data_IF_585228972780
#
_entry.id   IF_585228972780
#
_cell.length_a   1.000
_cell.length_b   1.000
_cell.length_c   1.000
_cell.angle_alpha   90.00
_cell.angle_beta   90.00
_cell.angle_gamma   90.00
#
_symmetry.space_group_name_H-M   'P 1'
#
loop_
_entity.id
_entity.type
_entity.pdbx_description
1 polymer ?
#
# COMPACT_ATOMS: atom_id res chain seq x y z
N UNK A 1 -6.11 11.06 2.63
CA UNK A 1 -6.00 11.37 4.15
C UNK A 1 -7.38 11.70 5.16
N UNK A 2 -8.00 10.85 6.06
CA UNK A 2 -8.87 11.61 6.87
C UNK A 2 -8.66 13.12 7.26
N UNK A 3 -7.57 13.24 7.53
CA UNK A 3 -7.26 15.07 7.40
C UNK A 3 -6.40 15.49 6.74
N UNK A 4 -6.24 15.03 5.72
CA UNK A 4 -5.80 16.08 4.10
C UNK A 4 -7.05 17.44 3.72
N UNK A 5 -8.10 16.30 3.71
CA UNK A 5 -9.17 16.68 2.51
C UNK A 5 -9.69 18.11 3.66
N UNK A 6 -10.37 17.82 5.03
CA UNK A 6 -10.52 18.79 5.98
C UNK A 6 -9.51 20.10 5.97
N UNK A 7 -8.31 19.81 6.28
CA UNK A 7 -7.16 20.83 6.18
C UNK A 7 -7.11 21.60 4.48
N UNK A 8 -7.16 20.96 3.86
CA UNK A 8 -7.34 21.83 2.18
C UNK A 8 -8.59 22.92 2.59
N UNK A 9 -10.13 22.15 2.86
CA UNK A 9 -11.26 23.03 3.14
C UNK A 9 -10.78 24.16 3.69
N UNK A 10 -10.47 23.71 5.22
CA UNK A 10 -10.03 25.00 5.77
C UNK A 10 -9.07 26.31 4.96
N UNK A 11 -8.84 26.34 4.07
CA UNK A 11 -7.96 27.17 3.05
C UNK A 11 -6.61 26.92 3.15
N UNK A 12 -6.30 25.28 3.90
CA UNK A 12 -4.67 24.99 3.98
C UNK A 12 -4.21 23.98 2.96
N UNK A 13 -4.47 24.41 1.46
CA UNK A 13 -4.41 23.16 0.47
C UNK A 13 -2.65 22.77 0.34
N UNK A 14 -2.24 24.24 0.28
CA UNK A 14 -0.63 23.80 0.42
C UNK A 14 -0.15 23.08 1.51
N UNK A 15 -0.47 23.45 2.83
CA UNK A 15 0.20 22.67 3.88
C UNK A 15 -0.48 21.35 3.79
N UNK A 16 -1.53 20.75 3.75
CA UNK A 16 -1.98 19.73 3.80
C UNK A 16 -0.77 19.13 2.79
N UNK A 17 -0.88 19.43 1.75
CA UNK A 17 0.35 18.53 0.42
C UNK A 17 1.68 18.78 1.05
N UNK A 18 2.15 19.39 1.50
CA UNK A 18 3.14 19.60 2.03
C UNK A 18 3.64 18.36 3.66
N UNK A 19 2.71 18.42 4.06
CA UNK A 19 2.43 17.56 5.32
C UNK A 19 2.56 16.22 4.71
N UNK A 20 1.59 15.76 3.63
CA UNK A 20 1.79 14.70 3.48
C UNK A 20 2.74 14.09 2.43
N UNK A 21 3.47 14.73 1.26
CA UNK A 21 4.33 14.59 0.55
C UNK A 21 6.20 14.56 1.64
N UNK A 22 5.93 15.29 2.25
CA UNK A 22 7.33 14.82 3.10
C UNK A 22 7.40 13.80 4.38
N UNK A 23 5.61 13.57 4.75
CA UNK A 23 5.62 12.12 5.87
C UNK A 23 6.41 10.66 4.43
N UNK A 24 5.05 11.16 3.52
CA UNK A 24 5.45 9.97 2.52
C UNK A 24 6.87 9.69 2.01
N UNK A 25 7.84 10.67 1.96
CA UNK A 25 9.18 10.79 1.34
C UNK A 25 9.84 10.26 2.87
N UNK A 26 9.71 10.68 4.12
CA UNK A 26 10.36 9.96 5.17
C UNK A 26 9.56 8.51 5.30
N UNK A 27 8.43 8.57 5.17
CA UNK A 27 8.10 6.71 5.35
C UNK A 27 8.91 6.07 4.09
N UNK A 28 9.10 6.68 3.20
CA UNK A 28 9.51 6.10 2.03
C UNK A 28 10.85 5.18 2.15
N UNK A 29 11.42 6.47 2.82
CA UNK A 29 13.27 6.17 3.06
C UNK A 29 13.49 5.48 3.78
N UNK A 30 12.32 5.17 5.41
CA UNK A 30 12.66 4.44 6.74
C UNK A 30 11.77 3.12 6.19
N UNK A 31 11.18 2.75 5.42
CA UNK A 31 11.11 1.08 4.86
C UNK A 31 11.81 0.91 3.82
N UNK A 32 12.86 1.78 2.93
CA UNK A 32 13.72 1.22 2.02
C UNK A 32 15.38 0.71 3.08
N UNK A 33 15.77 1.68 4.39
CA UNK A 33 16.43 1.29 5.32
C UNK A 33 15.80 0.20 5.82
N UNK A 34 14.65 -0.55 5.71
CA UNK A 34 14.44 -1.89 6.27
C UNK A 34 14.16 -3.18 5.27
N UNK A 35 13.99 -2.77 4.41
CA UNK A 35 14.53 -3.52 3.23
C UNK A 35 15.52 -4.11 2.84
N UNK A 36 16.66 -2.42 3.13
CA UNK A 36 17.73 -3.03 2.52
C UNK A 36 18.98 -3.80 3.87
N UNK A 37 18.39 -3.93 4.94
CA UNK A 37 18.64 -4.84 6.05
C UNK A 37 18.27 -5.79 6.59
N UNK A 38 16.93 -5.82 6.07
CA UNK A 38 15.97 -7.27 6.36
C UNK A 38 16.34 -8.11 4.67
N UNK A 39 16.75 -7.51 3.61
CA UNK A 39 16.21 -8.39 2.70
C UNK A 39 17.60 -9.26 2.85
N UNK A 40 18.88 -9.59 3.13
CA UNK A 40 19.82 -10.42 2.95
C UNK A 40 19.44 -11.49 4.17
N UNK A 41 19.10 -11.15 5.90
CA UNK A 41 18.79 -12.34 6.17
C UNK A 41 17.48 -12.64 6.16
N UNK A 42 16.55 -11.92 5.31
CA UNK A 42 15.34 -13.17 5.23
C UNK A 42 15.32 -14.10 3.85
N UNK A 43 16.70 -13.59 2.95
CA UNK A 43 16.81 -14.76 1.88
C UNK A 43 17.75 -15.76 2.40
N UNK A 44 18.82 -15.53 3.44
CA UNK A 44 19.03 -16.86 3.87
C UNK A 44 18.37 -17.75 4.38
N UNK A 45 16.97 -16.78 5.00
CA UNK A 45 16.18 -17.71 6.05
C UNK A 45 15.35 -18.73 4.83
N UNK A 46 14.96 -17.88 3.42
CA UNK A 46 14.41 -18.32 2.62
C UNK A 46 14.76 -20.07 2.12
N UNK A 47 16.27 -20.18 2.17
CA UNK A 47 16.96 -21.16 1.27
C UNK A 47 16.13 -22.20 3.02
N UNK A 48 15.90 -22.05 3.85
CA UNK A 48 16.02 -22.71 4.67
C UNK A 48 14.55 -23.79 4.79
N UNK A 49 13.68 -22.79 4.19
CA UNK A 49 12.05 -22.97 4.34
C UNK A 49 12.07 -24.30 3.57
N UNK A 50 11.01 -25.17 4.12
CA UNK A 50 10.24 -26.14 3.04
C UNK A 50 9.09 -25.95 3.01
N UNK A 51 8.90 -27.26 1.90
CA UNK A 51 7.35 -27.08 1.57
C UNK A 51 6.36 -26.88 2.24
N UNK A 52 5.96 -27.38 3.79
CA UNK A 52 5.02 -27.04 4.23
C UNK A 52 5.46 -25.67 5.13
N UNK A 53 6.63 -24.71 5.07
CA UNK A 53 6.56 -23.26 5.35
C UNK A 53 6.17 -22.47 4.39
N UNK A 54 5.93 -22.73 2.73
CA UNK A 54 5.88 -22.54 1.86
C UNK A 54 4.45 -22.62 1.58
N UNK A 55 3.53 -23.49 2.18
CA UNK A 55 1.97 -24.06 2.28
C UNK A 55 1.74 -23.16 3.11
N UNK A 56 2.14 -23.20 4.65
CA UNK A 56 1.23 -21.88 5.77
C UNK A 56 1.67 -20.97 5.41
N UNK A 57 2.68 -20.29 4.52
CA UNK A 57 2.99 -18.63 4.28
C UNK A 57 1.59 -18.67 3.41
N UNK A 58 1.60 -19.20 2.25
CA UNK A 58 0.61 -18.98 1.26
C UNK A 58 -0.76 -19.17 1.93
N UNK A 59 -0.95 -20.27 2.66
CA UNK A 59 -2.71 -20.45 3.28
C UNK A 59 -2.95 -18.98 3.96
N UNK A 60 -1.72 -18.83 5.04
CA UNK A 60 -1.57 -16.91 5.82
C UNK A 60 -2.20 -16.33 4.73
N UNK A 61 -1.42 -15.93 3.31
CA UNK A 61 -1.65 -14.97 2.46
C UNK A 61 -3.14 -14.95 2.22
N UNK A 62 -3.60 -16.31 1.70
CA UNK A 62 -4.79 -16.41 1.08
C UNK A 62 -5.83 -15.71 2.47
N UNK A 63 -5.62 -15.97 3.52
CA UNK A 63 -6.49 -16.04 4.54
C UNK A 63 -6.37 -13.97 5.05
N UNK A 64 -5.34 -13.85 5.12
CA UNK A 64 -5.50 -11.80 4.96
C UNK A 64 -6.10 -11.69 4.45
N UNK A 65 -5.99 -11.88 2.58
CA UNK A 65 -6.54 -11.01 1.42
C UNK A 65 -8.08 -11.60 1.71
N UNK A 66 -8.82 -12.58 2.51
CA UNK A 66 -10.23 -12.52 2.57
C UNK A 66 -10.39 -11.63 3.29
N UNK A 67 -9.74 -11.62 4.37
CA UNK A 67 -9.81 -10.69 5.92
C UNK A 67 -10.02 -9.08 5.09
N UNK A 68 -9.19 -8.77 4.01
CA UNK A 68 -8.86 -7.13 3.47
C UNK A 68 -10.46 -6.79 3.04
N UNK A 69 -11.07 -8.00 2.41
CA UNK A 69 -12.02 -7.91 1.33
C UNK A 69 -13.42 -6.77 2.36
N UNK A 70 -13.39 -5.85 2.86
CA UNK A 70 -14.30 -4.56 3.15
C UNK A 70 -15.62 -5.36 3.47
N UNK A 71 -16.46 -4.92 3.04
CA UNK A 71 -18.32 -5.42 3.68
C UNK A 71 -18.30 -6.22 2.57
N UNK A 72 -17.75 -7.31 2.33
CA UNK A 72 -18.04 -8.77 1.82
C UNK A 72 -16.61 -9.33 1.27
N UNK A 73 -16.26 -10.18 2.66
CA UNK A 73 -15.19 -11.25 2.53
C UNK A 73 -15.25 -12.09 1.01
N UNK A 74 -16.77 -12.92 0.54
CA UNK A 74 -16.93 -13.40 -0.17
C UNK A 74 -15.96 -12.95 -1.60
N UNK A 75 -16.49 -11.36 -1.78
CA UNK A 75 -15.70 -10.74 -2.96
C UNK A 75 -14.40 -10.77 -3.19
N UNK A 76 -13.71 -10.70 -1.82
CA UNK A 76 -12.37 -10.79 -1.38
C UNK A 76 -12.12 -12.13 -2.17
N UNK A 77 -12.24 -13.08 -1.39
CA UNK A 77 -12.31 -14.38 -2.23
C UNK A 77 -12.47 -14.42 -3.33
N UNK A 78 -13.78 -14.19 -4.27
CA UNK A 78 -13.93 -14.30 -5.65
C UNK A 78 -13.03 -13.40 -6.15
N UNK A 79 -12.39 -12.70 -5.88
CA UNK A 79 -11.55 -11.54 -7.08
C UNK A 79 -9.75 -12.53 -6.70
N UNK A 80 -9.72 -13.06 -5.61
CA UNK A 80 -8.34 -13.94 -5.54
C UNK A 80 -8.54 -14.91 -6.49
N UNK A 81 -9.29 -16.05 -5.99
CA UNK A 81 -9.69 -16.76 -7.23
C UNK A 81 -9.21 -16.23 -8.54
N UNK A 82 -10.19 -15.27 -8.87
CA UNK A 82 -9.81 -14.88 -10.24
C UNK A 82 -8.32 -14.52 -10.49
N UNK A 83 -7.82 -13.58 -9.65
CA UNK A 83 -6.90 -13.04 -10.01
C UNK A 83 -5.74 -14.69 -9.52
N UNK A 84 -5.94 -15.52 -9.18
CA UNK A 84 -4.83 -16.93 -9.16
C UNK A 84 -5.18 -17.75 -10.55
N UNK A 85 -6.30 -17.93 -10.97
CA UNK A 85 -6.91 -18.27 -12.29
C UNK A 85 -6.49 -17.94 -13.74
N UNK A 86 -6.37 -16.10 -13.18
CA UNK A 86 -5.65 -15.91 -14.15
C UNK A 86 -3.94 -15.30 -14.28
N UNK A 87 -3.21 -16.26 -13.47
CA UNK A 87 -1.84 -15.90 -12.87
C UNK A 87 -1.81 -17.47 -13.62
N UNK A 88 -2.45 -18.09 -13.63
CA UNK A 88 -1.72 -19.89 -13.94
C UNK A 88 -1.23 -19.90 -15.51
N UNK A 89 -1.71 -19.63 -16.24
CA UNK A 89 -1.16 -19.66 -17.56
C UNK A 89 0.37 -19.19 -17.97
N UNK A 90 1.02 -20.48 -18.52
CA UNK A 90 2.37 -19.94 -18.43
C UNK A 90 2.91 -21.38 -18.09
N UNK A 91 4.71 -21.31 -18.72
CA UNK A 91 5.20 -22.69 -17.92
C UNK A 91 5.72 -21.95 -16.74
N UNK A 92 5.79 -24.14 -16.11
CA UNK A 92 5.94 -23.57 -14.65
C UNK A 92 7.39 -23.47 -14.20
N UNK A 93 7.71 -22.36 -13.29
CA UNK A 93 8.77 -21.90 -12.77
C UNK A 93 9.43 -23.14 -12.45
N UNK A 94 9.46 -24.07 -11.75
CA UNK A 94 10.37 -25.12 -11.35
C UNK A 94 10.15 -26.61 -12.40
N UNK A 95 9.44 -26.38 -13.34
CA UNK A 95 9.34 -28.55 -14.17
C UNK A 95 9.33 -27.64 -15.37
N UNK A 96 8.97 -26.31 -15.63
CA UNK A 96 8.96 -25.87 -17.26
C UNK A 96 8.30 -26.26 -18.06
N UNK A 97 6.99 -27.05 -17.58
CA UNK A 97 5.83 -27.65 -18.05
C UNK A 97 4.83 -26.18 -18.36
N UNK A 98 3.94 -26.36 -19.82
CA UNK A 98 3.16 -25.55 -20.10
C UNK A 98 1.75 -25.63 -19.00
N UNK A 99 1.46 -24.86 -18.52
CA UNK A 99 0.22 -24.98 -17.69
C UNK A 99 -1.03 -23.84 -18.83
N UNK A 100 -1.77 -24.51 -18.84
CA UNK A 100 -3.04 -23.66 -19.28
C UNK A 100 -2.69 -22.69 -20.75
N UNK A 101 -1.95 -23.14 -21.77
CA UNK A 101 -1.60 -22.61 -22.65
C UNK A 101 -2.37 -23.11 -23.69
N UNK A 102 -3.21 -23.71 -23.80
CA UNK A 102 -4.10 -24.21 -24.91
C UNK A 102 -3.48 -24.35 -26.40
N UNK A 103 -2.43 -25.01 -26.36
CA UNK A 103 -1.56 -24.77 -27.35
C UNK A 103 -0.94 -23.61 -28.40
N UNK A 104 -1.83 -22.13 -27.42
CA UNK A 104 -1.10 -20.82 -28.29
C UNK A 104 0.45 -20.74 -27.38
N UNK A 105 1.07 -20.56 -27.90
CA UNK A 105 3.11 -20.34 -28.21
C UNK A 105 2.62 -19.06 -27.46
N UNK A 106 2.42 -18.04 -27.83
CA UNK A 106 2.32 -16.99 -26.92
C UNK A 106 1.73 -17.25 -25.66
N UNK A 107 0.86 -17.54 -25.36
CA UNK A 107 0.58 -18.24 -23.96
C UNK A 107 1.93 -18.82 -23.19
N UNK A 108 2.79 -19.27 -24.04
CA UNK A 108 3.97 -19.98 -22.93
C UNK A 108 4.65 -19.12 -21.76
N UNK A 109 4.89 -17.94 -22.61
CA UNK A 109 5.38 -16.94 -21.49
C UNK A 109 4.12 -16.38 -20.15
N UNK A 110 3.33 -16.86 -20.35
CA UNK A 110 1.56 -16.23 -19.66
C UNK A 110 1.57 -15.04 -19.42
N UNK A 111 0.84 -14.29 -18.71
CA UNK A 111 0.19 -12.88 -18.63
C UNK A 111 1.78 -12.22 -17.68
N UNK A 112 2.29 -11.35 -18.27
CA UNK A 112 3.07 -10.69 -17.84
C UNK A 112 2.35 -9.99 -17.05
N UNK A 113 3.18 -9.16 -15.72
CA UNK A 113 2.37 -8.43 -14.65
C UNK A 113 2.32 -6.84 -15.09
N UNK A 114 3.23 -6.15 -15.88
CA UNK A 114 3.32 -5.20 -16.12
C UNK A 114 2.30 -4.81 -17.41
N UNK A 115 1.69 -5.26 -18.64
CA UNK A 115 0.79 -5.48 -19.48
C UNK A 115 -0.64 -5.67 -18.32
N UNK A 116 -0.74 -6.77 -17.73
CA UNK A 116 -1.84 -6.86 -16.73
C UNK A 116 -2.40 -5.56 -15.66
N UNK A 117 -1.49 -5.26 -15.09
CA UNK A 117 -1.80 -3.88 -14.29
C UNK A 117 -2.33 -3.09 -15.15
N UNK A 118 -1.67 -2.66 -16.07
CA UNK A 118 -2.11 -1.46 -17.08
C UNK A 118 -3.91 -1.66 -17.93
N UNK A 119 -3.48 -2.84 -18.11
CA UNK A 119 -4.82 -3.00 -18.47
C UNK A 119 -6.36 -3.43 -17.47
N UNK A 120 -5.88 -3.74 -16.31
CA UNK A 120 -6.92 -3.40 -15.76
C UNK A 120 -7.34 -1.93 -14.71
N UNK A 121 -6.06 -1.55 -14.42
CA UNK A 121 -6.62 0.18 -14.03
C UNK A 121 -6.73 1.02 -15.21
N UNK A 122 -6.48 1.08 -16.59
CA UNK A 122 -6.59 1.90 -17.54
C UNK A 122 -8.40 0.98 -18.13
N UNK A 123 -8.67 0.00 -18.30
CA UNK A 123 -10.12 -0.67 -18.33
C UNK A 123 -10.77 0.07 -16.77
N UNK A 124 -10.36 0.19 -15.78
CA UNK A 124 -11.09 0.36 -14.27
C UNK A 124 -11.56 1.66 -14.74
N UNK A 125 -10.74 2.79 -14.82
CA UNK A 125 -10.67 3.79 -15.18
C UNK A 125 -11.36 4.64 -16.12
N UNK A 126 -11.62 3.77 -16.96
CA UNK A 126 -12.57 3.98 -18.77
C UNK A 126 -13.70 3.48 -17.93
N UNK A 127 -13.89 2.82 -17.73
CA UNK A 127 -15.27 2.06 -16.71
C UNK A 127 -16.28 3.03 -16.12
N UNK A 128 -15.44 3.63 -14.61
CA UNK A 128 -16.18 4.50 -14.02
C UNK A 128 -15.97 5.75 -14.42
N UNK A 129 -15.04 6.05 -15.56
CA UNK A 129 -15.31 7.85 -16.22
C UNK A 129 -16.75 7.37 -17.32
N UNK A 130 -16.81 6.55 -17.72
CA UNK A 130 -18.06 6.09 -18.13
C UNK A 130 -19.28 6.01 -17.70
N UNK A 131 -19.38 5.36 -16.49
CA UNK A 131 -20.02 5.91 -15.20
C UNK A 131 -20.47 6.89 -14.32
N UNK A 132 -19.65 7.98 -14.14
CA UNK A 132 -19.47 9.07 -13.78
C UNK A 132 -19.92 10.15 -14.52
N UNK A 133 -20.11 10.06 -15.33
CA UNK A 133 -20.07 10.95 -16.79
C UNK A 133 -19.31 12.14 -16.47
N UNK A 134 -19.25 13.21 -17.59
CA UNK A 134 -18.28 14.63 -17.63
C UNK A 134 -18.95 15.20 -15.97
N UNK A 135 -19.37 14.45 -14.83
CA UNK A 135 -20.14 15.13 -13.86
C UNK A 135 -19.01 15.52 -12.31
N UNK A 136 -17.66 15.33 -12.73
CA UNK A 136 -16.71 15.67 -11.67
C UNK A 136 -16.34 17.14 -12.23
N UNK A 137 -17.20 18.08 -11.15
CA UNK A 137 -17.13 19.49 -11.10
C UNK A 137 -15.50 19.27 -10.17
N UNK A 138 -14.81 19.43 -10.50
CA UNK A 138 -13.26 19.33 -9.68
C UNK A 138 -13.52 20.89 -8.84
N UNK A 139 -13.67 20.41 -7.74
CA UNK A 139 -14.09 21.10 -5.84
C UNK A 139 -12.78 21.92 -6.16
N UNK A 140 -12.61 22.57 -6.69
CA UNK A 140 -11.17 23.67 -6.76
C UNK A 140 -11.20 24.35 -5.21
N UNK A 141 -10.58 23.95 -4.37
CA UNK A 141 -10.07 24.15 -3.07
C UNK A 141 -8.84 25.34 -3.71
N UNK A 142 -9.09 26.51 -3.24
CA UNK A 142 -8.61 27.70 -4.07
C UNK A 142 -7.71 28.05 -2.57
N UNK A 143 -6.27 27.91 -2.16
CA UNK A 143 -5.57 28.35 -1.50
C UNK A 143 -4.20 29.02 -1.62
N UNK A 144 -3.85 30.22 -1.32
CA UNK A 144 -2.57 30.52 -1.92
C UNK A 144 -1.57 30.48 -0.38
N UNK A 145 -1.30 29.40 0.07
CA UNK A 145 -0.62 28.81 0.96
C UNK A 145 0.89 28.30 0.75
N UNK A 146 1.67 28.50 1.16
CA UNK A 146 3.25 27.69 0.76
C UNK A 146 3.34 26.05 0.93
N UNK A 147 3.48 25.66 0.04
CA UNK A 147 3.68 24.04 0.63
C UNK A 147 4.63 23.48 1.72
N UNK A 148 5.39 24.77 1.82
CA UNK A 148 6.48 25.05 2.32
C UNK A 148 7.03 24.91 4.02
N UNK A 149 6.70 23.19 4.12
CA UNK A 149 7.10 23.71 6.26
C UNK A 149 8.58 23.84 6.81
N UNK A 150 8.33 24.71 7.77
CA UNK A 150 9.85 24.41 8.76
C UNK A 150 10.53 23.52 8.81
N UNK A 151 11.67 23.26 8.79
CA UNK A 151 12.39 22.27 9.29
C UNK A 151 11.65 21.95 10.83
N UNK A 152 12.07 23.14 11.86
CA UNK A 152 11.57 23.21 13.20
C UNK A 152 10.54 22.37 13.48
N UNK A 153 9.18 22.46 12.43
CA UNK A 153 7.81 21.73 12.60
C UNK A 153 8.05 20.13 12.59
N UNK A 154 9.35 19.83 11.64
CA UNK A 154 9.43 18.69 11.02
C UNK A 154 10.09 17.78 12.52
N UNK A 155 10.43 18.32 13.37
CA UNK A 155 11.44 17.90 14.90
C UNK A 155 10.59 17.66 15.81
N UNK A 156 9.29 18.09 15.32
CA UNK A 156 8.35 18.20 16.93
C UNK A 156 7.06 16.74 16.14
N UNK A 157 7.53 16.12 15.52
CA UNK A 157 6.57 14.95 14.60
C UNK A 157 8.04 13.98 14.15
N UNK A 158 8.98 13.84 14.66
CA UNK A 158 9.80 12.60 14.37
C UNK A 158 9.00 11.52 14.65
N UNK A 159 9.01 11.49 16.10
CA UNK A 159 8.25 10.53 16.62
C UNK A 159 7.51 10.02 16.22
N UNK A 160 6.85 10.40 15.70
CA UNK A 160 5.08 10.09 14.93
C UNK A 160 5.71 9.56 13.87
N UNK A 161 6.52 9.98 12.88
CA UNK A 161 6.96 9.60 11.45
C UNK A 161 8.15 8.45 11.84
N UNK A 162 8.57 7.99 12.57
CA UNK A 162 9.30 6.93 13.13
C UNK A 162 8.75 5.66 13.48
N UNK A 163 7.72 6.08 13.86
CA UNK A 163 6.23 5.60 14.43
C UNK A 163 5.70 4.63 13.12
N UNK A 164 5.21 5.83 12.81
CA UNK A 164 4.83 5.15 11.83
C UNK A 164 4.73 4.84 10.55
N UNK A 165 6.17 5.27 10.35
CA UNK A 165 6.99 4.28 8.94
C UNK A 165 6.98 2.89 9.67
N UNK A 166 7.49 2.59 10.41
CA UNK A 166 8.03 1.32 11.45
C UNK A 166 6.24 0.52 11.61
N UNK A 167 5.03 1.32 11.25
CA UNK A 167 4.04 0.39 11.45
C UNK A 167 3.67 0.42 10.10
N UNK A 168 3.88 1.26 8.94
CA UNK A 168 3.40 0.76 7.87
C UNK A 168 4.65 0.02 7.36
N UNK A 169 5.47 -0.31 7.39
CA UNK A 169 6.82 -1.32 6.96
C UNK A 169 6.78 -2.40 7.10
N UNK A 170 6.24 -2.50 8.44
CA UNK A 170 5.80 -4.16 9.33
C UNK A 170 4.14 -4.76 8.79
N UNK A 171 3.20 -3.49 8.30
CA UNK A 171 2.39 -4.37 7.71
C UNK A 171 2.49 -4.40 6.47
N UNK A 172 3.49 -3.70 5.77
CA UNK A 172 3.73 -3.78 4.02
C UNK A 172 4.22 -5.61 4.20
N UNK A 173 5.35 -5.98 5.41
CA UNK A 173 6.04 -6.98 4.55
C UNK A 173 4.66 -8.13 5.47
N UNK A 174 3.64 -7.68 5.52
CA UNK A 174 2.78 -9.00 5.97
C UNK A 174 1.80 -8.99 4.69
N UNK A 175 1.77 -10.44 4.66
CA UNK A 175 1.01 -10.85 2.68
C UNK A 175 -0.49 -10.13 3.02
N UNK A 176 -0.61 -9.68 1.79
CA UNK A 176 -2.62 -9.22 1.44
C UNK A 176 -2.81 -8.34 2.51
N UNK A 177 -2.06 -7.49 3.26
CA UNK A 177 -2.65 -6.67 4.25
C UNK A 177 -2.29 -5.23 3.19
N UNK A 178 -3.18 -4.19 3.09
CA UNK A 178 -2.89 -3.21 1.83
C UNK A 178 -2.56 -2.08 2.91
N UNK A 179 -1.91 -1.04 2.32
CA UNK A 179 -1.50 0.49 2.64
C UNK A 179 -3.13 0.98 3.62
N UNK A 180 -4.12 0.70 2.91
CA UNK A 180 -5.00 1.36 3.87
C UNK A 180 -5.28 0.88 5.12
N UNK A 181 -5.16 -0.39 5.44
CA UNK A 181 -4.85 -0.92 6.59
C UNK A 181 -3.57 -0.09 7.88
N UNK A 182 -2.32 -0.17 7.43
CA UNK A 182 -1.15 0.38 7.08
C UNK A 182 -1.57 2.11 8.05
N UNK A 183 -1.95 2.47 6.96
CA UNK A 183 -2.24 4.20 7.40
C UNK A 183 -3.72 4.01 8.33
N UNK A 184 -4.79 3.42 8.43
CA UNK A 184 -5.92 3.38 9.63
C UNK A 184 -4.64 3.40 10.82
N UNK A 185 -4.47 2.42 10.87
CA UNK A 185 -3.43 1.57 12.10
C UNK A 185 -2.46 2.74 12.81
N UNK A 186 -1.71 3.51 11.74
CA UNK A 186 -1.20 4.23 12.32
C UNK A 186 -1.69 6.19 12.57
N UNK A 187 -2.85 5.86 11.73
CA UNK A 187 -3.69 6.96 11.93
C UNK A 187 -4.49 6.87 13.62
N UNK A 188 -4.73 6.02 14.34
CA UNK A 188 -4.99 5.47 15.06
C UNK A 188 -3.85 5.00 16.36
N UNK A 189 -3.10 4.98 16.18
CA UNK A 189 -2.08 4.94 16.97
C UNK A 189 -1.36 6.49 17.26
N UNK A 190 -1.21 7.20 16.20
CA UNK A 190 -0.99 9.03 16.29
C UNK A 190 -1.95 9.36 17.34
N UNK A 191 -3.16 9.19 16.92
CA UNK A 191 -4.66 10.17 18.00
C UNK A 191 -4.42 9.65 19.21
N UNK A 192 -3.64 8.20 19.61
CA UNK A 192 -3.80 7.92 21.13
C UNK A 192 -2.40 8.41 21.53
N UNK A 193 -1.63 8.60 20.92
CA UNK A 193 -0.12 9.47 21.19
C UNK A 193 -0.57 10.82 21.10
N UNK A 194 -1.55 11.82 20.56
CA UNK A 194 -1.60 12.92 20.81
C UNK A 194 -1.65 13.15 22.18
N UNK A 195 -0.75 14.85 22.10
CA UNK A 195 -1.40 15.81 23.02
C UNK A 195 -2.92 16.39 22.60
N UNK A 196 -3.12 15.94 21.66
CA UNK A 196 -4.39 16.97 20.60
C UNK A 196 -5.12 15.95 20.41
N UNK A 197 -5.66 14.81 20.57
CA UNK A 197 -6.65 13.56 19.86
C UNK A 197 -7.78 14.66 19.12
N UNK A 198 -8.24 15.23 19.91
CA UNK A 198 -9.58 16.26 18.95
C UNK A 198 -9.27 16.81 17.66
N UNK A 199 -8.26 17.24 17.45
CA UNK A 199 -7.77 17.56 15.85
C UNK A 199 -8.02 16.70 15.30
N UNK A 200 -7.67 15.33 15.02
CA UNK A 200 -7.97 14.71 14.40
C UNK A 200 -9.45 14.52 13.43
N UNK A 201 -9.34 14.06 12.04
CA UNK A 201 -10.65 14.13 11.79
C UNK A 201 -11.11 15.49 11.10
N UNK A 202 -10.37 16.56 11.53
CA UNK A 202 -10.77 18.01 11.92
C UNK A 202 -9.71 18.73 10.99
N UNK A 203 -8.52 18.07 10.03
CA UNK A 203 -7.35 18.89 9.59
C UNK A 203 -6.24 18.41 10.65
N UNK A 204 -5.70 18.04 11.68
CA UNK A 204 -4.62 17.51 12.28
C UNK A 204 -3.59 17.22 11.65
N UNK A 205 -2.24 17.94 11.87
CA UNK A 205 -0.97 17.53 11.42
C UNK A 205 -0.87 16.06 11.16
N UNK A 206 -0.78 16.05 13.02
CA UNK A 206 -0.19 14.39 13.05
C UNK A 206 -1.10 13.22 12.28
N UNK A 207 -1.97 13.77 11.80
CA UNK A 207 -3.18 12.31 11.34
C UNK A 207 -2.57 12.03 9.99
N UNK A 208 -2.14 13.52 9.33
CA UNK A 208 -1.70 13.56 7.96
C UNK A 208 -0.39 13.00 8.19
N UNK A 209 0.25 13.13 8.39
CA UNK A 209 1.71 12.75 8.92
C UNK A 209 1.85 11.13 8.92
N UNK A 210 0.67 10.32 10.10
CA UNK A 210 0.77 9.43 10.65
C UNK A 210 0.40 8.52 9.36
N UNK A 211 -0.88 9.01 8.48
CA UNK A 211 -1.52 8.14 7.49
C UNK A 211 -0.46 7.56 6.25
N UNK A 212 0.26 9.44 5.86
CA UNK A 212 1.04 9.17 4.80
C UNK A 212 2.23 8.73 4.95
N UNK A 213 3.05 8.71 6.15
CA UNK A 213 4.30 7.99 5.86
C UNK A 213 4.21 6.54 6.32
N UNK A 214 2.70 6.09 6.59
CA UNK A 214 2.87 4.24 6.75
C UNK A 214 2.31 3.59 5.46
N UNK A 215 1.24 4.72 4.66
CA UNK A 215 0.56 4.65 3.76
C UNK A 215 2.16 4.01 2.47
N UNK A 216 3.25 4.95 2.71
CA UNK A 216 4.06 5.08 1.82
C UNK A 216 5.28 4.04 2.01
N UNK A 217 5.52 4.08 3.36
CA UNK A 217 6.19 2.70 3.96
C UNK A 217 5.88 1.58 3.65
N UNK A 218 4.57 1.38 3.50
CA UNK A 218 4.14 -0.21 3.41
C UNK A 218 4.19 -0.54 2.10
N UNK A 219 4.95 -0.10 1.13
CA UNK A 219 5.56 -0.17 -0.06
C UNK A 219 6.78 -0.87 0.23
N UNK A 220 7.40 0.11 0.77
CA UNK A 220 8.84 -0.95 1.00
C UNK A 220 8.74 -2.20 1.94
N UNK A 221 7.99 -1.87 2.78
CA UNK A 221 7.65 -3.56 3.55
C UNK A 221 6.95 -4.20 3.03
N UNK A 222 5.98 -3.98 1.77
CA UNK A 222 5.34 -5.14 0.75
C UNK A 222 6.75 -5.90 -0.23
N UNK A 223 8.15 -5.40 -0.46
CA UNK A 223 9.11 -5.69 -1.61
C UNK A 223 9.75 -6.21 -0.23
N UNK A 224 9.89 -6.18 1.24
CA UNK A 224 10.85 -7.15 1.67
C UNK A 224 10.84 -8.76 1.30
N UNK A 225 9.66 -9.33 1.57
CA UNK A 225 9.12 -10.76 1.28
C UNK A 225 9.30 -10.88 0.26
N UNK A 226 9.01 -10.02 -0.69
CA UNK A 226 8.79 -10.57 -2.50
C UNK A 226 10.37 -10.39 -3.18
N UNK A 227 11.01 -9.53 -2.52
CA UNK A 227 12.36 -9.81 -3.15
C UNK A 227 13.43 -11.23 -2.44
N UNK A 228 12.75 -11.25 -1.01
CA UNK A 228 13.97 -12.23 -0.39
C UNK A 228 13.27 -13.75 -0.49
N UNK A 229 11.92 -14.06 -0.20
CA UNK A 229 11.25 -15.01 -0.79
C UNK A 229 10.87 -15.71 -1.88
N UNK A 230 10.66 -14.69 -2.93
CA UNK A 230 10.32 -14.98 -4.10
C UNK A 230 8.74 -14.78 -4.72
#
# INVERSE_FOLDING_TARGET
TLDGYPMAKSGRPGRALGLGIGASLFGGVISWLFLWSLAEPLADLSTKLGPFDYFSMTLLALALIAGVGGSSPAKGWLAGFIGMFCALPGAHPASGEPRLTFGFVEMDAGFRLLPVLIGVFALGKILRDLQEGNSSSIERIDGDDKPWLSLHEWKGHLGNLFRSSCIGSFIGALPGVGANIGSLTAYSTAKRFSRKPEEFGKGSPEGIIASESANNATVGGALIPLVSLG
#
